data_IF_376987509439
#
_entry.id   IF_376987509439
#
_cell.length_a   1.000
_cell.length_b   1.000
_cell.length_c   1.000
_cell.angle_alpha   90.00
_cell.angle_beta   90.00
_cell.angle_gamma   90.00
#
_symmetry.space_group_name_H-M   'P 1'
#
loop_
_entity.id
_entity.type
_entity.pdbx_description
1 polymer ?
#
# COMPACT_ATOMS: atom_id res chain seq x y z
N UNK A 1 21.82 31.26 -11.36
CA UNK A 1 20.75 30.17 -9.98
C UNK A 1 20.40 29.31 -10.89
N UNK A 2 21.10 28.42 -10.76
CA UNK A 2 20.09 26.86 -10.54
C UNK A 2 19.64 26.17 -9.43
N UNK A 3 18.51 25.93 -8.99
CA UNK A 3 18.03 25.59 -7.69
C UNK A 3 18.78 24.06 -7.72
N UNK A 4 19.37 24.19 -6.12
CA UNK A 4 20.11 22.56 -6.22
C UNK A 4 18.72 21.18 -6.33
N UNK A 5 19.69 20.40 -6.73
CA UNK A 5 19.02 18.84 -6.87
C UNK A 5 18.57 18.42 -5.82
N UNK A 6 17.42 18.64 -5.33
CA UNK A 6 17.12 17.75 -4.40
C UNK A 6 17.32 16.21 -4.83
N UNK A 7 18.20 14.93 -4.58
CA UNK A 7 18.67 14.08 -4.35
C UNK A 7 17.18 13.16 -4.47
N UNK A 8 16.59 13.15 -5.23
CA UNK A 8 15.68 11.75 -6.22
C UNK A 8 16.24 10.87 -4.87
N UNK A 9 15.00 11.28 -3.86
CA UNK A 9 15.14 9.76 -2.76
C UNK A 9 14.70 8.68 -4.09
N UNK A 10 15.46 7.39 -3.87
CA UNK A 10 14.95 6.20 -4.60
C UNK A 10 13.48 5.68 -4.59
N UNK A 11 12.77 6.48 -5.57
CA UNK A 11 11.63 6.56 -5.44
C UNK A 11 10.84 4.91 -6.18
N UNK A 12 11.87 4.52 -6.53
CA UNK A 12 11.54 3.16 -7.31
C UNK A 12 10.95 2.30 -6.67
N UNK A 13 11.20 2.38 -5.50
CA UNK A 13 10.42 1.13 -4.27
C UNK A 13 8.71 1.25 -4.12
N UNK A 14 8.68 2.48 -4.10
CA UNK A 14 7.26 3.50 -3.83
C UNK A 14 6.74 2.82 -4.86
N UNK A 15 7.54 3.22 -6.39
CA UNK A 15 6.58 2.88 -7.62
C UNK A 15 6.47 1.62 -8.15
N UNK A 16 6.86 0.78 -7.41
CA UNK A 16 7.04 -0.69 -7.64
C UNK A 16 5.77 -1.05 -6.82
N UNK A 17 6.11 -0.90 -5.34
CA UNK A 17 5.08 -0.59 -4.38
C UNK A 17 3.34 -0.65 -4.97
N UNK A 18 3.52 0.90 -5.29
CA UNK A 18 2.00 1.58 -6.51
C UNK A 18 1.46 0.66 -7.37
N UNK A 19 2.25 0.06 -8.36
CA UNK A 19 2.21 -0.74 -9.43
C UNK A 19 1.77 -2.47 -9.02
N UNK A 20 2.27 -2.68 -7.55
CA UNK A 20 1.78 -3.87 -7.14
C UNK A 20 0.16 -3.94 -6.49
N UNK A 21 -0.14 -2.73 -5.84
CA UNK A 21 -1.05 -2.50 -5.12
C UNK A 21 -2.00 -1.90 -6.38
N UNK A 22 -1.65 -1.77 -7.30
CA UNK A 22 -2.97 -1.35 -8.85
C UNK A 22 -2.97 -2.69 -8.80
N UNK A 23 -2.37 -3.72 -9.06
CA UNK A 23 -2.59 -4.71 -9.56
C UNK A 23 -3.27 -5.57 -8.64
N UNK A 24 -3.47 -5.19 -7.14
CA UNK A 24 -4.46 -5.56 -6.10
C UNK A 24 -5.79 -4.80 -5.55
N UNK A 25 -5.91 -4.00 -6.78
CA UNK A 25 -6.59 -2.82 -6.32
C UNK A 25 -8.00 -3.06 -5.86
N UNK A 26 -8.62 -4.49 -6.23
CA UNK A 26 -9.84 -5.32 -5.68
C UNK A 26 -9.47 -5.24 -4.13
N UNK A 27 -8.35 -6.04 -3.61
CA UNK A 27 -8.15 -5.92 -1.97
C UNK A 27 -8.07 -4.83 -1.35
N UNK A 28 -6.83 -3.82 -2.13
CA UNK A 28 -6.63 -2.44 -1.89
C UNK A 28 -8.41 -1.45 -1.71
N UNK A 29 -9.43 -1.55 -2.52
CA UNK A 29 -10.66 -1.09 -2.40
C UNK A 29 -11.82 -1.63 -1.09
N UNK A 30 -11.48 -3.08 -0.98
CA UNK A 30 -12.01 -3.47 0.73
C UNK A 30 -11.52 -3.23 1.67
N UNK A 31 -9.92 -3.48 1.49
CA UNK A 31 -9.32 -2.56 2.45
C UNK A 31 -9.91 -0.92 3.10
N UNK A 32 -9.47 -0.60 2.36
CA UNK A 32 -9.74 1.11 1.96
C UNK A 32 -11.08 1.55 2.50
N UNK A 33 -12.32 0.40 2.28
CA UNK A 33 -13.72 0.64 2.45
C UNK A 33 -13.81 0.79 3.97
N UNK A 34 -13.11 -0.64 4.50
CA UNK A 34 -13.30 -1.42 5.92
C UNK A 34 -12.66 0.01 6.93
N UNK A 35 -11.21 0.84 6.26
CA UNK A 35 -10.91 1.87 6.64
C UNK A 35 -11.46 3.00 6.57
N UNK A 36 -11.92 3.15 5.85
CA UNK A 36 -12.91 4.98 5.68
C UNK A 36 -14.27 4.40 6.22
N UNK A 37 -15.07 3.52 6.66
CA UNK A 37 -16.13 3.39 7.43
C UNK A 37 -16.16 3.37 8.91
N UNK A 38 -14.45 2.80 9.67
CA UNK A 38 -14.23 2.69 10.62
C UNK A 38 -13.27 3.60 10.95
N UNK A 39 -13.06 4.80 10.28
CA UNK A 39 -11.67 6.24 10.62
C UNK A 39 -11.76 6.79 11.43
N UNK A 40 -13.08 7.01 12.17
CA UNK A 40 -12.81 7.53 13.63
C UNK A 40 -12.25 6.64 14.82
N UNK A 41 -13.02 5.56 14.98
CA UNK A 41 -12.53 4.31 15.76
C UNK A 41 -11.24 2.72 15.46
N UNK A 42 -10.70 3.11 14.45
CA UNK A 42 -9.51 2.53 13.41
C UNK A 42 -8.50 1.92 14.35
N UNK A 43 -9.33 0.61 15.16
CA UNK A 43 -7.84 -0.06 16.07
C UNK A 43 -7.46 -0.82 14.95
N UNK A 44 -6.24 -1.30 15.93
CA UNK A 44 -5.65 -2.65 15.44
C UNK A 44 -5.88 -3.70 15.22
N UNK A 45 -5.63 -4.25 14.22
CA UNK A 45 -6.89 -5.52 13.69
C UNK A 45 -8.47 -5.83 13.31
N UNK A 46 -9.09 -4.21 13.45
CA UNK A 46 -10.42 -4.12 12.81
C UNK A 46 -10.67 -4.68 11.51
N UNK A 47 -9.82 -3.90 10.65
CA UNK A 47 -9.31 -4.63 8.85
C UNK A 47 -8.55 -5.78 8.84
N UNK A 48 -8.50 -6.39 9.78
CA UNK A 48 -7.16 -7.26 9.51
C UNK A 48 -7.01 -8.27 8.74
N UNK A 49 -8.57 -9.12 8.34
CA UNK A 49 -8.73 -10.00 7.28
C UNK A 49 -8.40 -9.29 6.07
N UNK A 50 -9.27 -8.26 5.59
CA UNK A 50 -8.56 -7.10 4.33
C UNK A 50 -7.17 -6.87 4.04
N UNK A 51 -6.71 -6.58 5.14
CA UNK A 51 -5.06 -5.85 4.97
C UNK A 51 -4.50 -7.43 4.64
N UNK A 52 -4.57 -8.47 5.63
CA UNK A 52 -4.30 -10.01 5.35
C UNK A 52 -4.18 -10.18 3.66
N UNK A 53 -6.01 -10.16 2.79
CA UNK A 53 -5.39 -10.28 1.74
C UNK A 53 -4.83 -9.62 0.04
N UNK A 54 -5.19 -8.09 1.05
CA UNK A 54 -4.51 -7.10 0.38
C UNK A 54 -2.64 -7.17 0.26
N UNK A 55 -2.32 -7.55 1.64
CA UNK A 55 -0.41 -8.03 1.86
C UNK A 55 -0.15 -9.10 0.78
N UNK A 56 -1.10 -10.39 1.25
CA UNK A 56 -0.76 -11.07 0.72
C UNK A 56 -0.55 -11.27 -1.22
N UNK A 57 -1.51 -10.64 -1.32
CA UNK A 57 -1.27 -10.13 -3.38
C UNK A 57 -0.62 -9.18 -3.44
N UNK A 58 -0.32 -8.16 -2.51
CA UNK A 58 1.02 -7.09 -2.73
C UNK A 58 2.38 -7.87 -2.72
N UNK A 59 2.71 -9.02 -1.73
CA UNK A 59 3.54 -9.59 -1.79
C UNK A 59 3.94 -10.65 -2.82
N UNK A 60 3.11 -11.34 -3.08
CA UNK A 60 3.15 -11.68 -4.52
C UNK A 60 3.88 -11.32 -6.08
N UNK A 61 3.20 -10.11 -5.77
CA UNK A 61 3.32 -9.76 -6.78
C UNK A 61 4.69 -8.32 -7.32
N UNK A 62 5.11 -8.01 -5.15
CA UNK A 62 6.23 -7.54 -5.04
C UNK A 62 7.86 -8.33 -5.35
N UNK A 63 7.44 -10.01 -4.84
CA UNK A 63 8.49 -11.07 -4.99
C UNK A 63 9.27 -10.52 -3.83
N UNK A 64 8.99 -9.51 -2.52
CA UNK A 64 10.19 -9.60 -1.84
C UNK A 64 9.59 -10.26 -0.48
N UNK A 65 9.92 -11.25 0.14
CA UNK A 65 9.45 -11.69 1.28
C UNK A 65 9.85 -10.68 2.44
N UNK A 66 9.22 -9.91 3.19
CA UNK A 66 9.94 -9.41 4.27
C UNK A 66 9.33 -9.87 5.63
#
# INVERSE_FOLDING_TARGET
MRPGAIKQRDVAPVQTFAKAAAKCSAEARVYGACVTANYENIERNMCQKEFLAFKACVQQKLGRKW
#
